data_IF_142645113116
#
_entry.id   IF_142645113116
#
_cell.length_a   1.000
_cell.length_b   1.000
_cell.length_c   1.000
_cell.angle_alpha   90.00
_cell.angle_beta   90.00
_cell.angle_gamma   90.00
#
_symmetry.space_group_name_H-M   'P 1'
#
loop_
_entity.id
_entity.type
_entity.pdbx_description
1 polymer ?
#
# COMPACT_ATOMS: atom_id res chain seq x y z
N UNK A 1 15.11 -30.39 -29.68
CA UNK A 1 15.01 -28.90 -29.50
C UNK A 1 16.41 -28.58 -28.75
N UNK A 2 16.89 -27.53 -29.41
CA UNK A 2 18.46 -26.64 -28.68
C UNK A 2 18.20 -26.31 -27.36
N UNK A 3 19.17 -26.52 -26.69
CA UNK A 3 19.33 -26.15 -25.40
C UNK A 3 19.05 -24.48 -25.23
N UNK A 4 19.02 -23.78 -25.97
CA UNK A 4 19.14 -22.33 -26.35
C UNK A 4 17.20 -21.57 -26.71
N UNK A 5 16.27 -22.74 -27.05
CA UNK A 5 15.63 -22.69 -27.23
C UNK A 5 14.24 -23.12 -25.47
N UNK A 6 14.84 -24.31 -25.34
CA UNK A 6 14.45 -24.42 -24.04
C UNK A 6 14.74 -23.54 -22.94
N UNK A 7 15.86 -23.15 -22.47
CA UNK A 7 16.03 -21.84 -22.02
C UNK A 7 15.05 -20.71 -21.82
N UNK A 8 15.12 -20.17 -23.57
CA UNK A 8 14.00 -19.09 -23.53
C UNK A 8 12.43 -19.63 -23.33
N UNK A 9 12.05 -20.82 -23.62
CA UNK A 9 10.82 -21.43 -22.71
C UNK A 9 10.35 -20.85 -21.76
N UNK A 10 11.08 -21.76 -20.83
CA UNK A 10 11.21 -21.77 -19.75
C UNK A 10 10.98 -19.98 -18.94
N UNK A 11 12.26 -19.55 -19.54
CA UNK A 11 12.52 -17.94 -18.58
C UNK A 11 10.80 -17.24 -19.11
N UNK A 12 10.55 -17.74 -20.87
CA UNK A 12 9.23 -16.70 -21.11
C UNK A 12 7.95 -17.31 -19.93
N UNK A 13 7.88 -19.07 -19.78
CA UNK A 13 6.88 -19.18 -18.82
C UNK A 13 7.12 -18.69 -17.65
N UNK A 14 8.18 -18.70 -16.63
CA UNK A 14 8.14 -18.10 -15.35
C UNK A 14 7.89 -16.53 -15.57
N UNK A 15 8.22 -15.66 -16.69
CA UNK A 15 7.76 -14.30 -16.87
C UNK A 15 6.41 -14.37 -17.05
N UNK A 16 5.50 -15.43 -17.54
CA UNK A 16 3.95 -15.30 -17.86
C UNK A 16 3.41 -15.77 -16.78
N UNK A 17 4.09 -16.82 -15.46
CA UNK A 17 3.54 -17.23 -14.67
C UNK A 17 3.54 -16.08 -13.65
N UNK A 18 4.68 -15.43 -13.56
CA UNK A 18 4.88 -14.31 -12.68
C UNK A 18 3.71 -13.31 -12.87
N UNK A 19 3.16 -12.94 -14.03
CA UNK A 19 2.25 -12.19 -14.36
C UNK A 19 0.98 -12.31 -14.67
N UNK A 20 0.73 -13.43 -15.11
CA UNK A 20 -0.87 -13.57 -15.02
C UNK A 20 -1.29 -15.07 -14.09
N UNK A 21 -0.21 -15.42 -13.22
CA UNK A 21 -0.89 -16.58 -12.40
C UNK A 21 -1.63 -15.32 -10.87
N UNK A 22 -0.86 -14.92 -10.36
CA UNK A 22 -1.33 -14.03 -9.22
C UNK A 22 -2.53 -13.52 -9.49
N UNK A 23 -3.18 -13.05 -10.48
CA UNK A 23 -4.69 -12.85 -10.41
C UNK A 23 -5.73 -13.74 -10.39
N UNK A 24 -4.93 -15.08 -10.84
CA UNK A 24 -5.63 -16.36 -10.08
C UNK A 24 -6.03 -17.01 -9.03
N UNK A 25 -4.54 -16.68 -8.25
CA UNK A 25 -4.65 -17.82 -6.89
C UNK A 25 -6.15 -17.19 -6.31
N UNK A 26 -6.34 -15.93 -5.67
CA UNK A 26 -7.81 -15.22 -4.95
C UNK A 26 -9.07 -15.95 -5.81
N UNK A 27 -8.63 -16.23 -7.03
CA UNK A 27 -10.20 -16.59 -7.84
C UNK A 27 -9.94 -18.20 -7.24
N UNK A 28 -9.40 -18.67 -7.37
CA UNK A 28 -9.43 -20.80 -7.24
C UNK A 28 -9.10 -20.72 -5.90
N UNK A 29 -8.89 -19.88 -4.75
CA UNK A 29 -9.18 -19.95 -3.40
C UNK A 29 -10.31 -19.80 -3.10
N UNK A 30 -11.24 -18.75 -3.87
CA UNK A 30 -12.53 -18.29 -3.39
C UNK A 30 -13.85 -19.41 -4.37
N UNK A 31 -13.21 -19.75 -5.17
CA UNK A 31 -14.20 -20.66 -6.24
C UNK A 31 -14.03 -21.76 -5.42
N UNK A 32 -12.90 -22.66 -4.70
CA UNK A 32 -13.18 -23.80 -4.03
C UNK A 32 -13.62 -23.79 -2.42
N UNK A 33 -13.96 -22.75 -2.18
CA UNK A 33 -15.27 -22.59 -0.73
C UNK A 33 -16.05 -23.26 -0.60
N UNK A 34 -16.55 -23.93 0.57
CA UNK A 34 -17.75 -24.64 0.54
C UNK A 34 -18.51 -23.91 1.59
N UNK A 35 -18.37 -22.65 1.38
CA UNK A 35 -19.17 -21.60 2.43
C UNK A 35 -20.09 -21.05 1.86
N UNK A 36 -20.82 -20.14 2.05
CA UNK A 36 -22.49 -19.76 2.00
C UNK A 36 -23.29 -20.25 1.30
N UNK A 37 -24.18 -19.74 0.58
CA UNK A 37 -25.18 -20.64 -0.48
C UNK A 37 -24.92 -20.95 -1.44
N UNK A 38 -25.30 -22.20 -2.12
CA UNK A 38 -24.82 -22.86 -3.36
C UNK A 38 -24.37 -22.46 -4.32
N UNK A 39 -23.33 -22.11 -4.74
CA UNK A 39 -22.66 -21.40 -5.89
C UNK A 39 -22.58 -19.79 -5.97
N UNK A 40 -22.67 -19.39 -4.78
CA UNK A 40 -22.32 -17.78 -3.97
C UNK A 40 -20.94 -17.68 -3.91
N UNK A 41 -20.14 -18.99 -3.57
CA UNK A 41 -18.36 -17.96 -3.35
C UNK A 41 -18.31 -18.65 -4.67
N UNK A 42 -18.81 -19.55 -5.79
CA UNK A 42 -18.60 -18.87 -7.29
C UNK A 42 -18.65 -17.92 -7.92
N UNK A 43 -19.77 -17.08 -7.42
CA UNK A 43 -20.04 -15.69 -8.07
C UNK A 43 -19.11 -14.67 -7.67
N UNK A 44 -18.69 -14.64 -6.35
CA UNK A 44 -17.68 -13.83 -6.01
C UNK A 44 -16.26 -14.46 -6.50
N UNK A 45 -15.94 -15.74 -6.59
CA UNK A 45 -14.93 -15.33 -7.57
C UNK A 45 -14.91 -14.90 -8.21
N UNK A 46 -16.05 -15.09 -9.75
CA UNK A 46 -16.13 -14.63 -11.26
C UNK A 46 -16.04 -13.11 -10.79
N UNK A 47 -16.28 -12.53 -9.72
CA UNK A 47 -16.71 -11.15 -9.54
C UNK A 47 -14.88 -10.44 -9.48
N UNK A 48 -13.66 -11.24 -9.12
CA UNK A 48 -12.03 -10.99 -8.64
C UNK A 48 -11.62 -10.19 -10.17
N UNK A 49 -11.80 -11.02 -11.31
CA UNK A 49 -11.23 -10.50 -12.02
C UNK A 49 -11.74 -8.99 -12.48
N UNK A 50 -13.02 -8.80 -12.50
CA UNK A 50 -13.78 -7.39 -12.55
C UNK A 50 -12.97 -6.30 -11.97
N UNK A 51 -12.64 -6.41 -10.11
CA UNK A 51 -12.29 -5.53 -9.75
C UNK A 51 -10.53 -5.35 -9.68
N UNK A 52 -10.00 -6.57 -10.31
CA UNK A 52 -8.50 -6.23 -10.29
C UNK A 52 -8.12 -5.95 -11.30
N UNK A 53 -9.00 -5.41 -12.22
CA UNK A 53 -8.96 -4.33 -13.87
C UNK A 53 -8.15 -3.10 -13.53
N UNK A 54 -6.91 -2.40 -14.20
CA UNK A 54 -6.64 -1.36 -13.83
C UNK A 54 -7.59 -0.23 -14.06
N UNK A 55 -8.39 -0.19 -14.50
CA UNK A 55 -9.54 0.82 -14.60
C UNK A 55 -10.74 0.73 -13.54
N UNK A 56 -10.48 -0.41 -12.85
CA UNK A 56 -11.62 -0.57 -11.93
C UNK A 56 -11.08 0.05 -10.60
N UNK A 57 -12.28 0.71 -9.28
CA UNK A 57 -12.40 1.09 -8.56
C UNK A 57 -11.51 0.16 -7.47
N UNK A 58 -10.80 0.91 -6.50
CA UNK A 58 -9.64 0.20 -5.90
C UNK A 58 -10.65 -0.26 -4.49
N UNK A 59 -11.53 0.81 -4.06
CA UNK A 59 -12.51 0.07 -3.03
C UNK A 59 -13.23 -1.05 -3.40
N UNK A 60 -13.14 -1.26 -4.72
CA UNK A 60 -14.47 -2.52 -5.14
C UNK A 60 -13.84 -3.70 -4.41
N UNK A 61 -12.38 -3.76 -4.51
CA UNK A 61 -11.40 -4.95 -4.53
C UNK A 61 -12.06 -5.23 -2.78
N UNK A 62 -11.71 -4.43 -2.13
CA UNK A 62 -12.27 -4.58 -0.47
C UNK A 62 -13.47 -4.76 -0.07
N UNK A 63 -14.35 -3.87 -0.67
CA UNK A 63 -15.71 -4.59 -0.73
C UNK A 63 -15.76 -5.93 -1.09
N UNK A 64 -15.64 -6.34 -2.32
CA UNK A 64 -15.58 -7.53 -2.82
C UNK A 64 -15.17 -8.93 -1.24
N UNK A 65 -14.08 -8.49 -1.28
CA UNK A 65 -13.04 -9.58 0.12
C UNK A 65 -13.87 -9.33 1.18
N UNK A 66 -14.67 -8.20 1.99
CA UNK A 66 -15.58 -7.63 2.64
C UNK A 66 -17.00 -8.67 2.33
N UNK A 67 -17.29 -9.28 1.47
CA UNK A 67 -18.65 -10.28 0.68
C UNK A 67 -18.15 -11.72 0.52
N UNK A 68 -16.96 -11.85 0.90
CA UNK A 68 -16.35 -13.44 1.06
C UNK A 68 -16.01 -13.65 1.94
N UNK A 69 -15.33 -12.78 3.00
CA UNK A 69 -15.42 -13.18 4.30
C UNK A 69 -17.05 -12.93 5.14
N UNK A 70 -18.26 -12.51 4.52
CA UNK A 70 -19.66 -12.90 4.79
C UNK A 70 -19.93 -14.55 4.87
N UNK A 71 -19.32 -15.31 3.71
CA UNK A 71 -19.16 -16.12 3.20
C UNK A 71 -19.75 -17.33 4.90
N UNK A 72 -19.05 -16.96 5.72
CA UNK A 72 -18.66 -18.01 6.81
C UNK A 72 -17.70 -17.53 7.87
N UNK A 73 -17.29 -18.49 8.56
CA UNK A 73 -16.52 -17.89 9.64
C UNK A 73 -15.58 -19.31 9.67
N UNK A 74 -15.18 -19.65 8.61
CA UNK A 74 -14.44 -20.58 8.77
C UNK A 74 -13.02 -20.23 8.21
N UNK A 75 -11.32 -20.78 8.20
CA UNK A 75 -10.16 -19.83 8.32
C UNK A 75 -10.04 -20.16 6.90
N UNK A 76 -10.51 -21.37 5.94
CA UNK A 76 -10.06 -21.15 4.72
C UNK A 76 -10.88 -19.67 4.00
N UNK A 77 -12.09 -19.65 4.44
CA UNK A 77 -13.04 -18.52 4.00
C UNK A 77 -12.08 -17.28 4.57
N UNK A 78 -11.72 -16.83 5.53
CA UNK A 78 -11.08 -15.68 5.86
C UNK A 78 -9.76 -15.62 5.00
N UNK A 79 -8.82 -16.64 4.87
CA UNK A 79 -7.65 -16.95 4.35
C UNK A 79 -7.44 -16.27 2.94
N UNK A 80 -9.10 -16.82 2.23
CA UNK A 80 -8.99 -16.65 0.46
C UNK A 80 -9.90 -14.88 0.50
N UNK A 81 -10.59 -14.41 1.74
CA UNK A 81 -10.83 -12.99 1.99
C UNK A 81 -9.52 -12.16 1.69
N UNK A 82 -8.82 -12.62 2.76
CA UNK A 82 -7.50 -12.10 2.95
C UNK A 82 -6.23 -11.94 1.62
N UNK A 83 -6.19 -13.16 0.60
CA UNK A 83 -5.80 -13.32 -0.75
C UNK A 83 -6.36 -11.98 -1.94
N UNK A 84 -7.46 -11.76 -1.23
CA UNK A 84 -8.40 -10.79 -2.15
C UNK A 84 -7.52 -9.47 -2.45
N UNK A 85 -7.78 -9.37 -0.40
CA UNK A 85 -6.78 -7.70 -0.34
C UNK A 85 -5.60 -7.60 -0.43
N UNK A 86 -5.12 -8.86 -0.34
CA UNK A 86 -3.60 -8.59 -0.87
C UNK A 86 -3.52 -8.48 -2.35
N UNK A 87 -4.56 -9.22 -3.42
CA UNK A 87 -4.24 -9.09 -4.52
C UNK A 87 -3.44 -7.69 -5.10
N UNK A 88 -2.54 -7.92 -5.98
CA UNK A 88 -2.24 -6.67 -6.95
C UNK A 88 -3.60 -6.38 -8.07
N UNK A 89 -3.78 -5.30 -7.71
CA UNK A 89 -4.60 -4.94 -8.75
C UNK A 89 -3.37 -4.50 -10.06
N UNK A 90 -4.22 -4.89 -11.12
CA UNK A 90 -3.53 -5.02 -12.29
C UNK A 90 -3.00 -2.97 -12.81
N UNK A 91 -1.55 -2.98 -13.29
CA UNK A 91 -1.19 -1.73 -13.12
C UNK A 91 -0.62 -1.00 -14.82
N UNK A 92 -0.71 -0.69 -15.42
CA UNK A 92 -0.42 0.14 -16.67
C UNK A 92 0.94 1.06 -16.79
N UNK A 93 2.06 0.91 -16.47
CA UNK A 93 2.94 1.94 -16.65
C UNK A 93 3.36 2.59 -17.74
N UNK A 94 2.34 2.35 -18.99
CA UNK A 94 2.35 2.96 -19.71
C UNK A 94 1.24 4.09 -19.84
N UNK A 95 0.75 4.36 -18.35
CA UNK A 95 -0.83 5.14 -18.34
C UNK A 95 -0.63 6.05 -17.26
N UNK A 96 -0.10 5.28 -16.09
CA UNK A 96 0.49 6.05 -14.82
C UNK A 96 1.40 5.58 -14.26
N UNK A 97 2.07 6.06 -13.40
CA UNK A 97 3.27 5.54 -12.44
C UNK A 97 3.28 5.03 -11.53
N UNK A 98 1.58 5.58 -10.65
CA UNK A 98 1.36 5.34 -9.17
C UNK A 98 0.30 4.10 -9.55
N UNK A 99 0.07 3.02 -8.57
CA UNK A 99 -1.31 2.04 -8.11
C UNK A 99 -2.54 2.82 -7.47
N UNK A 100 -3.27 2.81 -8.05
CA UNK A 100 -4.39 3.12 -7.68
C UNK A 100 -4.87 1.92 -6.38
N UNK A 101 -4.91 2.84 -5.37
CA UNK A 101 -5.04 2.15 -3.65
C UNK A 101 -6.81 2.45 -3.29
N UNK A 102 -7.28 2.25 -2.66
CA UNK A 102 -8.48 1.99 -1.84
C UNK A 102 -7.97 3.27 -0.48
N UNK A 103 -8.61 4.80 -0.92
CA UNK A 103 -8.53 5.97 0.09
C UNK A 103 -9.89 5.62 1.18
N UNK A 104 -11.41 5.04 1.18
CA UNK A 104 -11.84 4.83 1.89
C UNK A 104 -11.88 4.27 3.07
N UNK A 105 -11.55 4.82 3.88
CA UNK A 105 -11.62 4.77 5.31
C UNK A 105 -12.12 3.81 6.49
N UNK A 106 -13.35 3.61 5.66
CA UNK A 106 -13.90 2.82 6.42
C UNK A 106 -14.21 1.45 5.37
N UNK A 107 -13.49 0.89 4.97
CA UNK A 107 -13.37 -0.37 4.04
C UNK A 107 -11.69 -0.60 4.49
N UNK A 108 -11.24 -2.14 4.27
CA UNK A 108 -12.49 -3.22 4.55
C UNK A 108 -13.11 -2.83 6.04
N UNK A 109 -14.59 -3.55 5.88
CA UNK A 109 -15.67 -3.08 6.54
C UNK A 109 -15.32 -4.74 8.13
N UNK A 110 -14.57 -5.86 7.52
CA UNK A 110 -13.79 -6.86 8.46
C UNK A 110 -12.93 -6.89 8.73
N UNK A 111 -12.76 -6.54 10.67
CA UNK A 111 -12.08 -6.19 11.06
C UNK A 111 -10.50 -6.87 11.25
N UNK A 112 -11.04 -8.19 10.70
CA UNK A 112 -9.95 -9.64 10.51
C UNK A 112 -8.79 -8.79 9.00
N UNK A 113 -9.44 -7.89 8.21
CA UNK A 113 -9.13 -7.96 6.99
C UNK A 113 -8.42 -6.73 6.52
N UNK A 114 -8.63 -5.51 7.93
CA UNK A 114 -7.78 -4.46 8.39
C UNK A 114 -6.13 -4.82 8.03
N UNK A 115 -5.49 -3.51 7.61
CA UNK A 115 -4.18 -3.78 8.06
C UNK A 115 -3.27 -4.57 6.86
N UNK A 116 -4.08 -5.60 6.10
CA UNK A 116 -3.53 -5.84 4.84
C UNK A 116 -2.97 -4.71 4.01
N UNK A 117 -2.27 -4.98 3.07
CA UNK A 117 -2.04 -4.18 2.22
C UNK A 117 -1.46 -4.69 0.62
N UNK A 118 -1.99 -4.55 -0.51
CA UNK A 118 -1.90 -5.04 -1.81
C UNK A 118 -0.24 -5.42 -2.15
N UNK A 119 -0.21 -6.34 -3.29
CA UNK A 119 0.93 -6.47 -4.29
C UNK A 119 0.77 -5.07 -4.86
N UNK A 120 2.00 -4.87 -5.06
CA UNK A 120 2.29 -3.47 -6.30
C UNK A 120 3.27 -4.43 -7.33
N UNK A 121 3.03 -3.89 -8.67
CA UNK A 121 3.42 -4.01 -9.95
C UNK A 121 5.02 -3.98 -9.68
N UNK A 122 5.96 -4.70 -9.78
CA UNK A 122 7.36 -4.59 -10.21
C UNK A 122 8.16 -3.30 -10.92
N UNK A 123 7.26 -3.04 -11.56
CA UNK A 123 7.61 -1.90 -12.67
C UNK A 123 7.57 -0.46 -11.51
N UNK A 124 6.81 -0.70 -10.85
CA UNK A 124 6.82 0.68 -9.61
C UNK A 124 7.99 0.87 -8.96
N UNK A 125 8.84 1.91 -8.56
CA UNK A 125 9.61 2.09 -8.44
C UNK A 125 9.55 1.95 -6.40
N UNK A 126 10.01 1.16 -5.73
CA UNK A 126 9.84 1.08 -4.13
C UNK A 126 8.76 -0.40 -4.67
N UNK A 127 8.87 -1.10 -5.27
CA UNK A 127 7.60 -1.98 -5.36
C UNK A 127 8.24 -3.69 -4.45
N UNK A 128 9.60 -3.50 -4.76
CA UNK A 128 10.32 -4.56 -3.77
C UNK A 128 9.98 -4.75 -2.06
N UNK A 129 9.68 -3.56 -1.62
CA UNK A 129 9.50 -2.77 -0.71
C UNK A 129 7.85 -3.55 -0.07
N UNK A 130 7.02 -2.86 -0.49
CA UNK A 130 5.94 -2.72 -0.62
C UNK A 130 5.47 -4.75 -0.75
N UNK A 131 5.67 -4.90 -1.49
CA UNK A 131 5.57 -6.34 -2.18
C UNK A 131 6.29 -7.34 -0.66
N UNK A 132 7.15 -6.78 -0.06
CA UNK A 132 7.65 -7.51 1.16
C UNK A 132 6.59 -7.29 2.42
N UNK A 133 6.44 -5.96 2.60
CA UNK A 133 5.32 -5.21 3.61
C UNK A 133 3.82 -6.16 3.19
N UNK A 134 3.26 -6.59 1.75
CA UNK A 134 1.94 -7.05 1.64
C UNK A 134 2.56 -8.56 2.24
N UNK A 135 3.45 -9.14 1.75
CA UNK A 135 3.58 -10.59 2.64
C UNK A 135 3.37 -10.71 4.09
N UNK A 136 4.03 -9.81 4.87
CA UNK A 136 4.20 -9.68 6.09
C UNK A 136 2.90 -9.12 6.69
N UNK A 137 2.04 -8.16 5.71
CA UNK A 137 0.58 -8.17 6.29
C UNK A 137 0.01 -9.08 6.32
N UNK A 138 -0.01 -10.54 5.37
CA UNK A 138 -1.06 -11.35 5.84
C UNK A 138 -0.98 -12.07 6.58
N UNK A 139 0.39 -12.23 7.75
CA UNK A 139 0.78 -12.89 8.83
C UNK A 139 0.84 -12.00 10.22
N UNK A 140 0.95 -11.03 9.62
CA UNK A 140 0.90 -9.96 10.87
C UNK A 140 0.27 -8.26 10.43
N UNK A 141 -0.95 -8.44 10.25
CA UNK A 141 -1.68 -7.01 9.77
C UNK A 141 -1.25 -5.69 10.53
N UNK A 142 -1.31 -4.86 9.77
CA UNK A 142 -0.70 -3.25 10.63
C UNK A 142 -1.64 -3.32 11.44
N UNK A 143 -1.84 -2.36 12.39
CA UNK A 143 -2.70 -1.63 13.07
C UNK A 143 -3.50 -0.43 12.35
N UNK A 144 -4.71 -1.08 11.43
CA UNK A 144 -5.33 -0.14 10.58
C UNK A 144 -7.02 0.11 11.06
N UNK A 145 -6.99 0.59 12.33
CA UNK A 145 -8.24 0.82 13.23
C UNK A 145 -8.74 2.33 12.93
N UNK A 146 -9.42 2.82 11.41
CA UNK A 146 -9.79 3.36 11.17
C UNK A 146 -9.07 3.89 9.69
N UNK A 147 -8.03 3.43 9.54
CA UNK A 147 -7.38 3.51 8.24
C UNK A 147 -7.49 3.20 6.58
N UNK A 148 -7.86 3.60 6.19
CA UNK A 148 -7.53 3.94 4.66
C UNK A 148 -6.28 2.84 4.20
N UNK A 149 -6.49 1.90 3.09
CA UNK A 149 -4.99 1.42 2.84
C UNK A 149 -3.81 2.22 1.72
N UNK A 150 -4.85 3.25 1.26
CA UNK A 150 -4.05 4.21 0.95
C UNK A 150 -3.96 5.72 0.68
N UNK A 151 -3.81 6.26 1.35
CA UNK A 151 -4.17 7.94 0.70
C UNK A 151 -2.52 8.49 0.65
N UNK A 152 -1.51 8.67 1.76
CA UNK A 152 -0.75 9.36 1.59
C UNK A 152 0.46 8.25 2.52
N UNK A 153 1.99 8.48 1.92
CA UNK A 153 3.16 8.29 2.13
C UNK A 153 4.12 9.41 3.38
N UNK A 154 3.44 9.38 4.64
CA UNK A 154 3.61 10.68 5.22
C UNK A 154 5.56 10.97 5.52
N UNK A 155 6.15 10.26 4.80
CA UNK A 155 7.47 10.15 4.81
C UNK A 155 8.42 11.46 4.72
N UNK A 156 9.75 12.08 4.96
CA UNK A 156 10.08 13.03 4.48
C UNK A 156 11.71 12.68 3.93
N UNK A 157 12.61 13.43 3.58
CA UNK A 157 13.87 13.26 3.20
C UNK A 157 14.35 14.47 3.64
N UNK A 158 15.96 14.26 3.71
CA UNK A 158 16.97 15.38 3.91
C UNK A 158 18.04 15.18 2.74
N UNK A 159 18.40 16.66 2.38
CA UNK A 159 19.27 16.75 0.75
C UNK A 159 19.87 18.10 1.18
N UNK A 160 21.14 17.72 0.52
CA UNK A 160 21.87 19.23 0.59
C UNK A 160 22.06 19.65 -0.45
N UNK A 161 21.65 21.05 -1.36
CA UNK A 161 22.21 21.72 -2.40
C UNK A 161 21.01 21.74 -3.23
N UNK A 162 19.72 21.67 -2.73
CA UNK A 162 18.64 21.77 -3.51
C UNK A 162 18.43 23.24 -4.04
N UNK A 163 17.50 23.07 -5.31
CA UNK A 163 17.52 24.33 -6.22
C UNK A 163 17.44 25.25 -5.61
N UNK A 164 18.16 26.48 -5.91
CA UNK A 164 17.98 27.87 -5.08
C UNK A 164 18.37 27.90 -3.80
N UNK A 165 19.34 26.69 -3.19
CA UNK A 165 20.09 26.52 -2.44
C UNK A 165 21.24 26.45 -2.25
N UNK A 166 22.64 26.64 -1.30
CA UNK A 166 24.03 26.61 -1.49
C UNK A 166 23.99 24.87 -1.50
N UNK A 167 25.06 24.20 -2.11
CA UNK A 167 25.90 23.24 -2.30
C UNK A 167 25.56 21.94 -1.02
N UNK A 168 26.42 22.87 0.46
CA UNK A 168 26.13 22.18 1.45
C UNK A 168 25.10 22.23 2.23
N UNK A 169 23.85 23.48 1.93
CA UNK A 169 22.78 23.77 2.37
C UNK A 169 21.96 22.73 2.85
N UNK A 170 22.17 22.40 3.59
CA UNK A 170 20.82 20.79 4.11
C UNK A 170 19.58 21.02 4.21
N UNK A 171 18.50 20.81 3.68
CA UNK A 171 17.05 20.75 3.93
C UNK A 171 16.49 19.82 3.80
N UNK A 172 15.07 19.78 4.30
CA UNK A 172 13.81 18.90 4.49
C UNK A 172 12.89 18.90 3.65
N UNK A 173 12.14 18.06 3.26
CA UNK A 173 10.95 17.83 2.29
C UNK A 173 10.49 16.87 2.39
N UNK A 174 8.90 16.89 2.56
CA UNK A 174 7.83 15.75 2.39
C UNK A 174 8.51 14.92 0.89
N UNK A 175 8.27 13.54 0.91
CA UNK A 175 8.64 12.73 -0.32
C UNK A 175 7.30 12.92 -1.07
N UNK A 176 6.27 12.86 -0.65
CA UNK A 176 4.98 12.13 -1.23
C UNK A 176 4.02 13.87 -1.53
N UNK A 177 4.22 13.68 -2.74
CA UNK A 177 3.73 14.64 -3.64
C UNK A 177 2.23 15.37 -3.03
N UNK A 178 1.36 14.48 -3.10
CA UNK A 178 0.01 14.46 -2.62
C UNK A 178 0.39 15.60 -0.94
N UNK A 179 1.40 15.32 -0.20
CA UNK A 179 1.57 15.75 1.17
C UNK A 179 2.24 17.19 0.66
N UNK A 180 2.98 16.73 -0.43
CA UNK A 180 3.95 17.96 -0.39
C UNK A 180 3.08 19.34 -1.20
N UNK A 181 2.21 19.30 -1.42
CA UNK A 181 1.35 20.47 -2.25
C UNK A 181 1.77 21.88 -2.80
N UNK A 182 2.77 21.54 -3.03
CA UNK A 182 3.63 22.98 -3.04
C UNK A 182 4.25 23.51 -2.33
N UNK A 183 4.58 22.76 -1.21
CA UNK A 183 5.65 23.17 -0.23
C UNK A 183 6.89 23.12 0.07
N UNK A 184 7.24 24.34 -0.33
CA UNK A 184 9.00 24.57 -0.61
C UNK A 184 10.23 23.37 0.71
N UNK A 185 10.70 23.80 0.51
CA UNK A 185 12.29 22.81 1.24
C UNK A 185 12.61 23.80 2.81
N UNK A 186 12.67 23.04 3.61
CA UNK A 186 12.91 23.75 4.95
C UNK A 186 13.90 23.34 5.68
N UNK A 187 14.83 24.61 5.93
CA UNK A 187 16.28 23.98 7.07
C UNK A 187 15.72 23.34 8.72
N UNK A 188 14.41 23.41 8.85
CA UNK A 188 13.98 23.39 10.25
C UNK A 188 13.12 22.43 10.23
N UNK A 189 13.41 20.63 10.53
CA UNK A 189 12.89 19.21 10.53
C UNK A 189 10.80 19.24 10.55
N UNK A 190 10.71 20.43 11.82
CA UNK A 190 9.53 20.80 12.64
C UNK A 190 8.88 21.34 11.67
N UNK A 191 9.27 21.90 10.41
CA UNK A 191 8.21 23.00 9.78
C UNK A 191 7.77 21.82 8.59
N UNK A 192 8.77 20.56 8.29
CA UNK A 192 7.92 19.72 7.45
C UNK A 192 7.04 18.71 7.68
N UNK A 193 7.89 18.15 9.05
CA UNK A 193 6.57 17.26 10.04
C UNK A 193 5.39 18.08 10.26
N UNK A 194 5.28 19.17 10.53
CA UNK A 194 3.98 19.78 10.81
C UNK A 194 2.74 19.46 9.66
N UNK A 195 3.93 19.96 8.14
CA UNK A 195 3.24 20.00 7.18
C UNK A 195 2.66 18.46 6.62
N UNK A 196 3.35 17.30 6.90
CA UNK A 196 2.90 16.37 6.74
C UNK A 196 1.98 15.73 8.01
N UNK A 197 2.01 15.95 8.91
CA UNK A 197 1.29 15.92 10.23
C UNK A 197 -0.29 16.55 9.57
N UNK A 198 -0.38 17.51 9.14
CA UNK A 198 -1.46 18.16 8.72
C UNK A 198 -2.00 17.52 7.57
N UNK A 199 -1.07 17.47 6.41
CA UNK A 199 -1.81 17.02 5.18
C UNK A 199 -2.61 15.18 5.57
N UNK A 200 -2.23 14.73 6.60
CA UNK A 200 -2.76 13.14 6.80
C UNK A 200 -4.30 13.50 7.50
N UNK A 201 -4.71 15.10 7.39
CA UNK A 201 -5.49 14.94 7.94
C UNK A 201 -6.79 15.91 6.46
N UNK A 202 -5.85 16.43 6.19
CA UNK A 202 -6.68 17.44 5.24
C UNK A 202 -6.40 16.85 3.54
N UNK A 203 -5.85 16.03 3.21
CA UNK A 203 -5.53 15.23 2.32
C UNK A 203 -5.55 13.85 1.80
N UNK A 204 -4.86 13.03 3.27
CA UNK A 204 -4.78 11.92 2.84
C UNK A 204 -5.84 11.20 3.69
N UNK A 205 -6.96 11.91 4.10
CA UNK A 205 -7.83 11.15 4.81
C UNK A 205 -7.76 10.43 5.62
N UNK A 206 -6.63 10.41 6.66
CA UNK A 206 -5.94 9.36 7.37
C UNK A 206 -6.61 9.33 8.70
N UNK A 207 -6.67 8.05 9.28
CA UNK A 207 -7.40 7.98 10.45
C UNK A 207 -7.22 8.05 11.56
N UNK A 208 -7.63 7.90 12.92
CA UNK A 208 -7.21 8.74 13.84
C UNK A 208 -5.47 8.39 14.63
N UNK A 209 -5.48 7.00 14.49
CA UNK A 209 -4.45 6.14 15.17
C UNK A 209 -3.50 6.64 14.17
N UNK A 210 -2.94 6.75 12.78
CA UNK A 210 -2.10 7.28 12.44
C UNK A 210 -2.16 8.96 12.09
N UNK A 211 -2.79 9.82 12.39
CA UNK A 211 -3.10 11.35 12.82
C UNK A 211 -2.04 11.31 13.88
N UNK A 212 -2.50 10.44 15.32
CA UNK A 212 -1.90 10.35 16.59
C UNK A 212 -0.87 9.89 16.54
N UNK A 213 -0.11 8.82 15.70
CA UNK A 213 1.02 8.66 16.05
C UNK A 213 1.98 9.42 15.01
N UNK A 214 1.81 10.04 13.71
CA UNK A 214 2.53 11.37 13.38
C UNK A 214 2.16 12.19 14.48
N UNK A 215 1.29 12.68 15.59
CA UNK A 215 1.93 13.95 16.11
C UNK A 215 2.66 13.64 17.26
N UNK A 216 2.37 12.25 17.51
CA UNK A 216 3.34 11.46 18.41
C UNK A 216 4.77 11.76 18.05
N UNK A 217 5.05 11.48 17.19
CA UNK A 217 6.67 11.35 16.43
C UNK A 217 6.91 12.57 16.34
N UNK A 218 6.11 13.10 16.09
CA UNK A 218 6.18 14.98 15.75
C UNK A 218 6.67 15.83 17.05
N UNK A 219 5.85 15.29 18.59
CA UNK A 219 6.11 15.57 19.48
C UNK A 219 7.90 15.52 19.95
N UNK A 220 8.15 14.01 19.90
CA UNK A 220 9.16 13.64 20.32
C UNK A 220 10.64 13.82 19.24
N UNK A 221 10.67 14.46 18.20
CA UNK A 221 11.15 15.26 16.93
C UNK A 221 11.56 16.68 17.83
N UNK A 222 10.57 17.30 18.44
CA UNK A 222 10.59 18.59 18.70
C UNK A 222 11.40 18.49 20.36
N UNK A 223 11.08 17.07 20.74
CA UNK A 223 11.71 17.29 22.33
C UNK A 223 13.38 17.11 22.29
N UNK A 224 13.64 16.17 21.04
CA UNK A 224 14.69 15.99 20.95
C UNK A 224 15.79 17.50 20.39
N UNK A 225 15.46 17.96 20.10
CA UNK A 225 15.80 19.80 19.40
C UNK A 225 16.70 19.40 18.34
N UNK A 226 16.49 17.98 17.69
CA UNK A 226 17.87 17.83 16.57
C UNK A 226 16.71 18.51 15.39
N UNK A 227 18.47 18.95 14.69
CA UNK A 227 17.98 19.11 13.13
C UNK A 227 18.94 18.87 12.06
N UNK A 228 19.67 17.75 12.21
CA UNK A 228 20.69 16.91 11.60
C UNK A 228 19.45 15.84 10.36
N UNK A 229 20.60 15.56 9.30
CA UNK A 229 19.92 15.04 8.42
C UNK A 229 19.37 13.26 9.26
N UNK A 230 19.63 12.85 10.20
CA UNK A 230 19.05 11.91 10.96
C UNK A 230 17.33 11.79 11.55
N UNK A 231 17.01 13.16 11.63
CA UNK A 231 15.86 13.70 12.28
C UNK A 231 15.15 12.83 10.96
N UNK A 232 15.22 12.69 9.19
CA UNK A 232 14.38 12.03 8.10
C UNK A 232 14.36 10.90 8.74
N UNK A 233 15.27 10.06 8.85
CA UNK A 233 15.37 8.70 9.40
C UNK A 233 14.55 8.28 10.80
N UNK A 234 15.20 9.81 11.80
CA UNK A 234 13.99 9.08 13.05
C UNK A 234 12.69 8.99 12.80
N UNK A 235 12.38 10.66 11.93
CA UNK A 235 10.64 10.85 12.19
C UNK A 235 10.13 9.42 11.01
N UNK A 236 10.57 8.92 9.88
CA UNK A 236 10.41 8.16 8.96
C UNK A 236 10.02 6.71 9.80
N UNK A 237 11.40 5.99 10.26
CA UNK A 237 10.77 5.23 11.16
C UNK A 237 9.91 5.01 12.38
N UNK A 238 9.93 6.34 13.02
CA UNK A 238 8.92 6.40 14.12
C UNK A 238 7.21 6.16 13.44
N UNK A 239 7.31 6.27 12.13
CA UNK A 239 5.89 6.24 11.11
C UNK A 239 5.64 4.65 10.61
N UNK A 240 6.79 3.93 10.62
CA UNK A 240 6.86 2.38 10.17
C UNK A 240 7.49 2.44 9.06
N UNK A 241 8.24 3.42 8.49
CA UNK A 241 8.46 3.74 6.88
C UNK A 241 10.55 4.03 7.42
#
# INVERSE_FOLDING_TARGET
MSYSKILLISAVLAAVEARFGQEQVPVQAVSSLQAGNPGEAATLAGGIPGVLLAAADPCDKLTLADKIAALGTGADVLDAAKGVVAAEQNFNPFVVSVPAICGDASLPATEALRGIVPLVDPAVTGSDAENANSAASLQNPFDATGLSVAECTPTIDFQTGRAGRKADEGTFLPTDALVAQGQQDALNPNIIINRVCDQLTNVCEANDAAKTQCLDAKAQILASGDKSADVATTFNGLLGF
#
